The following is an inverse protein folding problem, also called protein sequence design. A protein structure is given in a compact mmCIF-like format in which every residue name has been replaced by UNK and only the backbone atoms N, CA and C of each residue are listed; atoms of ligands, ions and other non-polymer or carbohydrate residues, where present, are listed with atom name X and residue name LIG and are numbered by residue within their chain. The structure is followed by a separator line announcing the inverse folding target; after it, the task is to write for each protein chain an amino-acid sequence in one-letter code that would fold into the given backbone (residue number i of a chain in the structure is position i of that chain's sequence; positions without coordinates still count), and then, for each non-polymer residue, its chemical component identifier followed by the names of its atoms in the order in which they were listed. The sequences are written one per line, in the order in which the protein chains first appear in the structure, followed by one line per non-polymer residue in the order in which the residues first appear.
data_IF_694100975296
#
_entry.id   IF_694100975296
#
_cell.length_a   1.000
_cell.length_b   1.000
_cell.length_c   1.000
_cell.angle_alpha   90.00
_cell.angle_beta   90.00
_cell.angle_gamma   90.00
#
_symmetry.space_group_name_H-M   'P 1'
#
loop_
_entity.id
_entity.type
_entity.pdbx_description
1 polymer ?
#
# COMPACT_ATOMS: atom_id res chain seq x y z
N UNK A 1 -5.83 -12.63 -9.40
CA UNK A 1 -5.08 -11.72 -9.96
C UNK A 1 -4.89 -12.11 -11.85
N UNK A 2 -4.70 -13.39 -11.53
CA UNK A 2 -4.54 -14.72 -13.08
C UNK A 2 -5.54 -14.22 -13.94
N UNK A 3 -7.03 -14.64 -13.29
CA UNK A 3 -8.17 -15.03 -13.99
C UNK A 3 -8.52 -13.50 -14.68
N UNK A 4 -8.59 -12.34 -13.59
CA UNK A 4 -8.32 -11.20 -14.51
C UNK A 4 -7.60 -10.96 -15.57
N UNK A 5 -6.64 -11.11 -15.69
CA UNK A 5 -4.99 -10.61 -16.84
C UNK A 5 -5.81 -11.70 -18.08
N UNK A 6 -6.50 -12.48 -17.71
CA UNK A 6 -6.68 -13.70 -18.88
C UNK A 6 -7.96 -13.09 -19.55
N UNK A 7 -8.77 -13.13 -18.63
CA UNK A 7 -10.15 -12.42 -19.28
C UNK A 7 -10.01 -11.08 -19.51
N UNK A 8 -9.02 -10.13 -19.51
CA UNK A 8 -8.22 -9.11 -20.25
C UNK A 8 -7.46 -9.10 -21.25
N UNK A 9 -7.42 -10.72 -22.05
CA UNK A 9 -6.12 -11.15 -22.77
C UNK A 9 -4.45 -10.45 -22.52
N UNK A 10 -4.21 -10.58 -21.60
CA UNK A 10 -3.06 -9.46 -21.02
C UNK A 10 -1.87 -10.44 -20.96
N UNK A 11 -0.96 -10.77 -22.25
CA UNK A 11 0.06 -12.02 -22.02
C UNK A 11 0.92 -11.28 -21.31
N UNK A 12 1.86 -10.09 -21.36
CA UNK A 12 3.00 -9.56 -20.50
C UNK A 12 2.34 -8.29 -20.42
N UNK A 13 2.29 -7.44 -18.91
CA UNK A 13 2.11 -6.37 -18.55
C UNK A 13 2.64 -5.55 -17.44
N UNK A 14 3.24 -4.30 -17.45
CA UNK A 14 3.56 -3.48 -16.47
C UNK A 14 2.24 -4.06 -15.11
N UNK A 15 3.04 -3.95 -13.76
CA UNK A 15 2.04 -4.57 -12.74
C UNK A 15 2.45 -3.53 -12.00
N UNK A 16 1.52 -2.46 -10.93
CA UNK A 16 1.53 -1.93 -9.60
C UNK A 16 0.93 -2.57 -8.47
N UNK A 17 1.40 -2.23 -8.20
CA UNK A 17 0.93 -2.74 -6.60
C UNK A 17 0.94 -1.25 -5.67
N UNK A 18 -0.39 -0.93 -4.70
CA UNK A 18 -0.54 0.07 -3.95
C UNK A 18 -0.60 -0.54 -2.42
N UNK A 19 0.32 -0.16 -1.89
CA UNK A 19 0.03 -0.17 0.21
C UNK A 19 0.50 -2.15 0.45
N UNK A 20 -0.62 -2.61 0.53
CA UNK A 20 -0.69 -3.74 0.79
C UNK A 20 -0.92 -4.60 -0.07
N UNK A 21 -1.43 -3.99 -1.36
CA UNK A 21 -1.25 -4.85 -2.80
C UNK A 21 0.22 -4.83 -3.36
N UNK A 22 1.17 -4.23 -2.68
CA UNK A 22 2.63 -4.60 -3.14
C UNK A 22 2.99 -5.74 -2.61
N UNK A 23 2.51 -6.59 -1.41
CA UNK A 23 2.60 -8.07 -1.02
C UNK A 23 2.19 -9.17 -2.13
N UNK A 24 0.85 -8.48 -2.56
CA UNK A 24 0.16 -9.27 -3.55
C UNK A 24 0.82 -9.55 -5.30
N UNK A 25 1.64 -8.17 -5.03
CA UNK A 25 1.95 -7.86 -6.90
C UNK A 25 3.39 -8.68 -6.23
N UNK A 26 4.16 -8.66 -5.64
CA UNK A 26 5.78 -9.17 -5.52
C UNK A 26 5.22 -10.96 -5.32
N UNK A 27 4.24 -11.19 -4.83
CA UNK A 27 4.03 -12.91 -5.10
C UNK A 27 3.10 -13.13 -6.52
N UNK A 28 2.64 -12.25 -6.89
CA UNK A 28 2.23 -12.36 -8.53
C UNK A 28 3.47 -12.77 -9.33
N UNK A 29 4.36 -11.54 -9.04
CA UNK A 29 5.89 -11.58 -10.11
C UNK A 29 6.74 -12.58 -10.08
N UNK A 30 6.22 -13.14 -8.54
CA UNK A 30 7.65 -14.49 -8.42
C UNK A 30 6.96 -15.33 -9.09
N UNK A 31 5.71 -15.80 -9.09
CA UNK A 31 4.87 -16.57 -9.42
C UNK A 31 5.02 -17.23 -10.92
N UNK A 32 4.33 -15.69 -11.76
CA UNK A 32 4.43 -15.38 -13.08
C UNK A 32 5.76 -14.56 -13.86
N UNK A 33 7.16 -14.30 -13.80
CA UNK A 33 7.73 -13.67 -13.93
C UNK A 33 7.31 -13.49 -15.47
N UNK A 34 7.50 -14.03 -16.72
CA UNK A 34 6.76 -14.12 -18.00
C UNK A 34 6.14 -12.93 -18.08
N UNK A 35 4.95 -13.53 -17.36
CA UNK A 35 4.00 -12.02 -17.02
C UNK A 35 4.41 -10.85 -17.12
N UNK A 36 5.08 -10.63 -15.92
CA UNK A 36 5.16 -8.94 -15.31
C UNK A 36 6.45 -8.57 -15.56
N UNK A 37 6.06 -7.44 -16.98
CA UNK A 37 6.99 -6.49 -17.43
C UNK A 37 8.15 -5.63 -16.88
N UNK A 38 7.28 -5.10 -15.82
CA UNK A 38 7.66 -4.29 -14.96
C UNK A 38 6.83 -3.95 -13.79
N UNK A 39 7.85 -4.05 -12.23
CA UNK A 39 6.78 -3.94 -11.13
C UNK A 39 7.06 -2.72 -10.88
N UNK A 40 5.93 -2.20 -10.43
CA UNK A 40 5.84 -0.38 -9.84
C UNK A 40 5.81 -0.61 -8.04
N UNK A 41 5.82 -0.83 -6.97
CA UNK A 41 5.24 -0.92 -5.71
C UNK A 41 5.22 0.99 -4.83
N UNK A 42 4.41 0.86 -5.01
CA UNK A 42 4.26 2.39 -4.24
C UNK A 42 3.52 2.37 -2.57
N UNK A 43 3.74 2.63 -1.83
CA UNK A 43 3.47 2.75 -0.28
C UNK A 43 3.68 1.62 0.46
N UNK A 44 4.04 0.55 -0.26
CA UNK A 44 3.82 -0.58 0.40
C UNK A 44 5.10 -1.18 1.34
N UNK A 45 5.17 -2.35 1.77
CA UNK A 45 5.58 -2.98 2.79
C UNK A 45 6.00 -4.54 2.58
N UNK A 46 7.17 -5.02 3.04
CA UNK A 46 7.36 -6.51 2.98
C UNK A 46 6.75 -7.17 4.05
N UNK A 47 6.38 -6.46 5.17
CA UNK A 47 5.78 -7.26 6.13
C UNK A 47 5.04 -6.78 7.19
N UNK A 48 3.57 -6.90 7.03
CA UNK A 48 2.74 -6.79 8.07
C UNK A 48 3.11 -6.71 9.43
N UNK A 49 2.50 -5.40 10.65
CA UNK A 49 2.74 -4.87 11.26
C UNK A 49 2.82 -5.91 12.97
N UNK A 50 2.05 -7.03 12.69
CA UNK A 50 2.29 -8.28 13.74
C UNK A 50 3.57 -9.01 13.04
N UNK A 51 4.43 -9.09 11.93
CA UNK A 51 5.36 -9.90 11.35
C UNK A 51 6.97 -9.28 11.31
N UNK A 52 6.81 -7.94 11.61
CA UNK A 52 7.84 -7.02 11.64
C UNK A 52 8.98 -7.10 13.00
N UNK A 53 9.92 -7.14 12.54
CA UNK A 53 11.24 -7.69 14.37
C UNK A 53 10.30 -6.50 14.81
N UNK A 54 10.88 -6.60 15.94
CA UNK A 54 10.41 -5.08 17.13
C UNK A 54 9.33 -5.04 17.04
N UNK A 55 8.57 -5.93 17.25
CA UNK A 55 6.86 -5.15 17.66
C UNK A 55 6.58 -5.48 18.90
N UNK A 56 6.78 -4.46 19.35
CA UNK A 56 6.21 -3.93 21.04
C UNK A 56 5.13 -4.36 21.63
N UNK A 57 4.98 -4.73 22.91
CA UNK A 57 3.55 -4.53 23.66
C UNK A 57 2.61 -3.44 23.12
N UNK A 58 3.23 -1.84 23.04
CA UNK A 58 2.51 -1.16 22.97
C UNK A 58 1.78 -1.05 21.36
N UNK A 59 2.63 -1.81 20.48
CA UNK A 59 1.73 -1.90 19.17
C UNK A 59 0.99 -2.21 19.07
N UNK A 60 1.01 -3.92 20.02
CA UNK A 60 -0.31 -4.62 19.82
C UNK A 60 -1.68 -3.94 20.47
N UNK A 61 -1.03 -3.39 21.79
CA UNK A 61 -2.11 -2.57 22.33
C UNK A 61 -2.68 -1.71 21.03
N UNK A 62 -2.13 -0.90 20.35
CA UNK A 62 -2.33 0.09 19.72
C UNK A 62 -3.33 -0.53 18.46
N UNK A 63 -2.87 -1.65 18.15
CA UNK A 63 -3.81 -2.41 16.96
C UNK A 63 -4.89 -2.81 17.41
N UNK A 64 -4.92 -3.34 18.46
CA UNK A 64 -6.24 -4.02 19.17
C UNK A 64 -7.11 -2.69 19.82
N UNK A 65 -6.99 -1.56 19.60
CA UNK A 65 -7.47 -0.40 20.11
C UNK A 65 -8.19 -0.38 18.52
N UNK A 66 -7.28 0.13 17.45
CA UNK A 66 -7.77 0.22 16.24
C UNK A 66 -8.96 -0.83 15.87
N UNK A 67 -8.40 -1.48 16.16
CA UNK A 67 -9.49 -3.41 15.48
C UNK A 67 -11.07 -2.75 16.58
N UNK A 68 -10.66 -2.48 17.48
CA UNK A 68 -11.72 -1.97 18.60
C UNK A 68 -13.07 -1.02 17.64
N UNK A 69 -12.21 0.05 17.43
CA UNK A 69 -12.43 1.87 17.08
C UNK A 69 -13.47 0.68 15.19
N UNK A 70 -12.55 0.31 14.36
CA UNK A 70 -13.48 -0.25 13.47
C UNK A 70 -14.31 -1.25 13.29
N UNK A 71 -14.47 -2.46 14.98
CA UNK A 71 -15.78 -3.00 14.88
C UNK A 71 -16.73 -2.47 15.12
N UNK A 72 -16.46 -1.30 16.15
CA UNK A 72 -17.95 -0.33 16.74
C UNK A 72 -18.37 0.97 15.53
N UNK A 73 -17.64 1.10 14.76
CA UNK A 73 -17.91 2.24 14.50
C UNK A 73 -17.44 2.68 12.59
N UNK A 74 -17.06 1.16 12.38
CA UNK A 74 -16.73 1.56 10.50
C UNK A 74 -18.23 1.91 9.84
N UNK A 75 -19.59 1.31 10.29
CA UNK A 75 -20.45 1.33 9.70
C UNK A 75 -21.40 2.53 10.08
N UNK A 76 -21.00 3.20 10.61
CA UNK A 76 -22.15 3.99 11.58
C UNK A 76 -22.04 5.60 10.91
N UNK A 77 -23.09 5.81 10.93
CA UNK A 77 -23.17 7.35 10.07
C UNK A 77 -22.84 8.39 10.75
N UNK A 78 -22.00 8.42 12.07
CA UNK A 78 -21.12 9.32 12.34
C UNK A 78 -19.64 9.14 11.71
N UNK A 79 -18.81 10.06 11.15
CA UNK A 79 -17.61 9.68 10.34
C UNK A 79 -16.60 9.62 11.35
N UNK A 80 -16.59 9.84 13.10
CA UNK A 80 -15.47 10.14 14.21
C UNK A 80 -14.60 8.97 13.96
N UNK A 81 -15.27 7.44 13.88
CA UNK A 81 -14.16 6.62 14.18
C UNK A 81 -13.62 6.38 13.26
N UNK A 82 -13.97 7.15 11.70
CA UNK A 82 -13.35 6.44 10.33
C UNK A 82 -12.43 7.95 10.44
N UNK A 83 -12.59 9.08 10.75
CA UNK A 83 -11.75 9.98 10.74
C UNK A 83 -9.98 9.89 11.38
N UNK A 84 -10.26 9.01 12.14
CA UNK A 84 -8.65 8.34 12.62
C UNK A 84 -8.23 7.82 11.23
N UNK A 85 -8.43 6.70 10.82
CA UNK A 85 -7.81 6.21 9.56
C UNK A 85 -7.57 7.58 8.28
N UNK A 86 -8.85 8.03 8.05
CA UNK A 86 -8.75 9.32 7.41
C UNK A 86 -7.53 10.11 7.37
N UNK A 87 -7.24 10.70 8.68
CA UNK A 87 -6.57 11.71 9.29
C UNK A 87 -4.58 10.74 9.48
N UNK A 88 -4.61 9.32 8.88
CA UNK A 88 -3.43 8.47 9.16
C UNK A 88 -3.09 8.45 7.27
N UNK A 89 -4.17 8.27 6.30
CA UNK A 89 -3.82 7.86 4.54
C UNK A 89 -4.06 9.15 4.11
N UNK A 90 -4.76 10.78 4.76
CA UNK A 90 -4.72 11.33 3.90
C UNK A 90 -4.66 12.52 4.62
N UNK A 91 -3.84 13.03 5.61
CA UNK A 91 -3.51 13.63 6.58
C UNK A 91 -3.21 14.96 6.18
N UNK A 92 -2.83 15.56 4.92
CA UNK A 92 -2.72 16.98 4.47
C UNK A 92 -4.35 17.68 3.58
N UNK A 93 -5.14 16.45 3.41
CA UNK A 93 -6.47 16.23 2.91
C UNK A 93 -7.10 17.83 3.18
N UNK A 94 -8.34 18.66 1.76
CA UNK A 94 -9.54 19.17 2.38
C UNK A 94 -9.67 18.68 3.28
N UNK A 95 -11.18 19.75 4.20
CA UNK A 95 -12.30 19.05 4.89
C UNK A 95 -12.95 18.04 3.82
N UNK A 96 -13.78 18.71 3.14
CA UNK A 96 -14.17 17.55 1.84
C UNK A 96 -13.37 16.47 1.11
N UNK A 97 -12.34 16.23 1.17
CA UNK A 97 -11.70 15.25 1.06
C UNK A 97 -11.66 14.10 1.78
N UNK A 98 -11.32 14.63 3.06
CA UNK A 98 -11.77 13.72 3.94
C UNK A 98 -13.13 13.29 4.25
N UNK A 99 -14.12 14.13 4.16
CA UNK A 99 -15.59 13.63 4.41
C UNK A 99 -15.60 12.77 3.20
N UNK A 100 -15.44 13.27 2.07
CA UNK A 100 -15.84 11.86 0.85
C UNK A 100 -14.46 10.51 0.82
N UNK A 101 -13.63 10.68 1.39
CA UNK A 101 -12.83 9.43 2.55
C UNK A 101 -13.35 8.50 2.99
N UNK A 102 -14.09 9.36 4.31
CA UNK A 102 -14.45 8.62 5.00
C UNK A 102 -16.15 8.50 4.66
N UNK A 103 -16.64 8.70 3.82
CA UNK A 103 -17.78 8.29 3.17
C UNK A 103 -17.36 7.02 2.08
N UNK A 104 -16.09 6.79 1.51
CA UNK A 104 -15.59 6.02 0.81
C UNK A 104 -15.73 4.89 1.44
N UNK A 105 -14.88 4.98 3.13
CA UNK A 105 -14.76 3.84 3.37
C UNK A 105 -15.87 3.05 4.06
N UNK A 106 -16.91 4.01 4.52
CA UNK A 106 -17.96 3.75 5.18
C UNK A 106 -19.00 1.99 3.78
N UNK A 107 -19.09 2.87 2.44
CA UNK A 107 -19.64 2.33 1.34
C UNK A 107 -18.38 1.18 1.05
N UNK A 108 -17.04 1.00 1.06
CA UNK A 108 -17.01 0.33 0.06
C UNK A 108 -16.68 -1.35 1.22
N UNK A 109 -16.77 -1.10 2.34
CA UNK A 109 -17.05 -2.59 3.34
C UNK A 109 -18.00 -2.80 4.85
N UNK A 110 -18.05 -3.85 5.02
CA UNK A 110 -18.59 -4.21 6.20
C UNK A 110 -17.60 -3.52 7.83
N UNK A 111 -18.04 -3.12 8.96
CA UNK A 111 -16.97 -3.35 9.72
C UNK A 111 -16.47 -4.88 9.88
N UNK A 112 -17.18 -6.02 9.88
CA UNK A 112 -16.90 -7.48 10.25
C UNK A 112 -15.36 -7.36 9.07
N UNK A 113 -16.19 -6.88 7.50
CA UNK A 113 -15.11 -7.21 6.70
C UNK A 113 -13.74 -6.22 6.58
N UNK A 114 -13.79 -5.32 7.30
CA UNK A 114 -12.64 -4.34 7.62
C UNK A 114 -11.93 -4.56 8.64
N UNK A 115 -12.44 -5.40 9.93
CA UNK A 115 -11.50 -6.09 10.94
C UNK A 115 -10.81 -7.32 10.73
N UNK A 116 -11.82 -8.28 9.53
CA UNK A 116 -10.88 -9.30 8.87
C UNK A 116 -9.86 -8.59 8.15
N UNK A 117 -10.11 -7.54 7.34
CA UNK A 117 -8.70 -7.27 5.96
C UNK A 117 -7.88 -6.50 6.82
N UNK A 118 -8.05 -6.25 8.16
CA UNK A 118 -6.52 -5.38 8.62
C UNK A 118 -6.06 -6.65 9.67
N UNK A 119 -6.90 -7.55 10.03
CA UNK A 119 -5.87 -8.84 10.47
C UNK A 119 -5.16 -9.41 9.67
N UNK A 120 -5.45 -9.74 8.18
CA UNK A 120 -5.13 -10.29 7.24
C UNK A 120 -3.80 -9.49 6.85
N UNK A 121 -3.80 -8.31 6.68
CA UNK A 121 -2.83 -7.48 6.28
C UNK A 121 -1.82 -7.23 7.25
N UNK A 122 -1.71 -7.22 8.62
CA UNK A 122 -0.74 -7.25 9.63
C UNK A 122 -0.38 -8.55 9.40
N UNK A 123 -0.84 -9.74 9.15
CA UNK A 123 -0.41 -10.93 8.98
C UNK A 123 0.87 -11.04 7.73
N UNK A 124 0.46 -10.20 6.46
CA UNK A 124 1.30 -10.43 5.56
C UNK A 124 2.86 -10.93 6.06
N UNK A 125 3.48 -11.52 4.90
CA UNK A 125 5.20 -11.54 5.04
C UNK A 125 5.56 -12.54 3.48
N UNK A 126 6.38 -11.30 3.02
CA UNK A 126 6.76 -11.57 1.79
C UNK A 126 8.30 -11.37 0.89
N UNK A 127 8.89 -11.07 2.90
CA UNK A 127 10.51 -10.73 2.84
C UNK A 127 10.88 -12.56 1.74
N UNK A 128 10.83 -13.02 1.91
CA UNK A 128 11.51 -14.44 1.39
C UNK A 128 11.26 -14.47 -0.16
N UNK A 129 10.28 -13.87 -0.31
CA UNK A 129 10.38 -13.35 -1.66
C UNK A 129 10.96 -12.32 -2.51
N UNK A 130 11.67 -11.64 -1.96
CA UNK A 130 11.93 -9.89 -2.74
C UNK A 130 12.77 -10.37 -3.77
N UNK A 131 13.73 -11.58 -2.95
CA UNK A 131 14.93 -11.57 -3.45
C UNK A 131 14.80 -12.95 -4.90
N UNK A 132 13.07 -13.30 -5.37
CA UNK A 132 12.99 -14.11 -6.46
C UNK A 132 12.08 -13.13 -7.20
N UNK A 133 12.10 -11.80 -7.06
CA UNK A 133 11.53 -10.89 -8.28
C UNK A 133 12.27 -10.74 -9.38
N UNK A 134 11.86 -10.97 -10.46
CA UNK A 134 12.97 -10.73 -11.93
C UNK A 134 12.35 -9.85 -12.52
N UNK A 135 11.23 -9.14 -12.41
CA UNK A 135 11.01 -8.17 -13.15
C UNK A 135 11.77 -6.57 -12.81
N UNK A 136 12.24 -5.85 -13.73
CA UNK A 136 12.93 -4.71 -13.79
C UNK A 136 11.44 -3.91 -12.23
N UNK A 137 12.19 -2.99 -10.84
CA UNK A 137 11.69 -2.89 -10.02
C UNK A 137 11.35 -1.17 -9.91
N UNK A 138 10.87 -0.64 -9.55
CA UNK A 138 10.27 0.64 -9.12
C UNK A 138 9.71 0.95 -7.80
N UNK A 139 10.18 1.25 -6.78
CA UNK A 139 9.62 1.14 -5.23
C UNK A 139 9.74 2.55 -5.63
N UNK A 140 8.37 2.90 -5.07
CA UNK A 140 7.98 4.27 -4.78
C UNK A 140 7.34 4.52 -3.35
N UNK A 141 7.71 5.58 -2.23
CA UNK A 141 7.07 5.66 -1.01
C UNK A 141 7.28 7.54 -0.93
N UNK A 142 5.95 8.19 -0.11
CA UNK A 142 5.70 9.29 0.19
C UNK A 142 7.01 9.24 1.48
N UNK A 143 7.75 10.50 1.63
CA UNK A 143 8.89 10.58 2.86
C UNK A 143 8.00 10.64 4.12
N UNK A 144 6.63 11.25 4.63
CA UNK A 144 6.51 11.59 5.94
C UNK A 144 5.18 10.73 5.84
N UNK A 145 4.93 9.91 5.53
CA UNK A 145 3.82 8.52 5.13
C UNK A 145 3.35 8.07 6.98
N UNK A 146 2.15 8.50 7.30
CA UNK A 146 2.50 8.02 8.90
C UNK A 146 1.28 6.89 9.12
N UNK A 147 0.99 5.91 7.86
CA UNK A 147 0.15 4.90 7.60
C UNK A 147 1.67 3.78 7.54
N UNK A 148 2.50 3.80 6.66
CA UNK A 148 3.43 2.98 6.24
C UNK A 148 4.42 3.60 6.00
N UNK A 149 5.18 4.12 7.35
CA UNK A 149 6.85 4.65 7.14
C UNK A 149 7.55 3.91 6.17
N UNK A 150 7.90 4.95 5.86
CA UNK A 150 8.87 4.83 3.97
C UNK A 150 10.06 4.24 4.28
N UNK A 151 10.78 3.95 5.84
CA UNK A 151 11.76 2.38 5.66
C UNK A 151 11.07 1.28 5.03
N UNK A 152 9.52 0.94 5.11
CA UNK A 152 9.16 -0.36 4.76
C UNK A 152 9.32 0.18 3.03
N UNK A 153 9.45 0.65 2.35
CA UNK A 153 10.04 0.79 0.88
C UNK A 153 10.77 0.95 0.85
N UNK A 154 12.06 1.28 1.53
CA UNK A 154 13.21 0.90 1.37
C UNK A 154 14.07 -0.27 1.70
N UNK A 155 13.01 -1.27 2.59
CA UNK A 155 13.16 -2.60 2.72
C UNK A 155 13.17 -3.03 2.07
N UNK A 156 11.69 -2.95 1.00
CA UNK A 156 11.65 -3.57 -0.34
C UNK A 156 12.21 -3.24 -1.56
N UNK A 157 13.15 -2.47 -1.85
CA UNK A 157 13.68 -2.14 -2.43
C UNK A 157 15.41 -2.05 -2.60
N UNK A 158 15.96 -2.86 -1.14
CA UNK A 158 16.80 -3.27 -0.15
C UNK A 158 16.71 -5.00 -0.95
N UNK A 159 15.32 -5.42 -0.58
CA UNK A 159 15.58 -6.72 -0.48
C UNK A 159 15.01 -6.95 -2.58
N UNK A 160 14.81 -6.27 -3.09
CA UNK A 160 14.77 -6.76 -4.65
C UNK A 160 15.78 -6.78 -5.25
N UNK A 161 16.14 -7.40 -6.39
CA UNK A 161 18.05 -7.08 -7.17
C UNK A 161 17.62 -6.07 -7.66
N UNK A 162 18.41 -5.22 -7.83
CA UNK A 162 18.21 -4.14 -8.90
C UNK A 162 16.94 -3.10 -9.11
N UNK A 163 16.66 -3.35 -8.15
CA UNK A 163 15.43 -2.18 -7.72
C UNK A 163 16.17 -0.68 -7.40
N UNK A 164 14.75 0.17 -7.89
CA UNK A 164 15.35 1.30 -7.78
C UNK A 164 13.53 2.02 -7.04
N UNK A 165 14.60 2.94 -5.67
CA UNK A 165 14.14 3.50 -4.49
C UNK A 165 13.81 5.10 -4.88
N UNK A 166 12.55 5.74 -5.03
CA UNK A 166 12.06 6.89 -4.85
C UNK A 166 11.30 7.29 -4.16
N UNK A 167 12.02 8.20 -2.90
CA UNK A 167 11.38 9.48 -2.21
C UNK A 167 10.52 10.22 -3.06
N UNK A 168 9.27 10.13 -2.15
CA UNK A 168 8.08 11.25 -3.20
C UNK A 168 8.30 12.32 -1.25
N UNK A 169 7.74 13.72 -2.12
CA UNK A 169 7.46 14.84 -0.84
C UNK A 169 6.06 14.37 -0.85
N UNK A 170 5.55 15.06 0.60
CA UNK A 170 4.81 15.16 1.19
C UNK A 170 4.35 13.91 2.58
N UNK A 171 3.44 14.17 2.71
CA UNK A 171 2.23 13.05 3.84
C UNK A 171 1.71 11.83 3.46
N UNK A 172 0.76 12.57 2.82
CA UNK A 172 -0.43 11.32 2.03
C UNK A 172 0.19 10.08 1.70
N UNK A 173 -0.45 8.76 2.48
CA UNK A 173 -0.17 7.57 1.82
C UNK A 173 -1.46 7.32 0.29
N UNK A 174 -2.71 8.35 -0.11
CA UNK A 174 -2.84 8.28 -0.70
C UNK A 174 -2.77 9.77 -1.63
N UNK A 175 -2.00 9.72 -2.99
CA UNK A 175 -1.51 10.72 -3.60
C UNK A 175 -2.92 11.33 -3.64
N UNK A 176 -2.95 12.54 -3.33
CA UNK A 176 -4.24 13.93 -3.86
C UNK A 176 -3.63 14.72 -4.79
N UNK A 177 -4.39 15.45 -6.01
CA UNK A 177 -4.22 16.27 -6.96
C UNK A 177 -3.28 17.05 -6.56
N UNK A 178 -3.53 17.90 -5.17
CA UNK A 178 -2.21 19.17 -4.71
C UNK A 178 -1.37 18.51 -3.92
N UNK A 179 -1.21 17.19 -3.86
CA UNK A 179 0.01 16.48 -3.54
C UNK A 179 1.62 16.98 -3.98
N UNK A 180 2.31 17.75 -3.34
CA UNK A 180 3.69 17.65 -3.89
C UNK A 180 4.55 17.16 -4.67
N UNK A 181 4.28 15.10 -4.29
CA UNK A 181 4.87 13.94 -4.72
C UNK A 181 3.64 13.80 -6.13
N UNK A 182 2.93 13.87 -6.16
CA UNK A 182 2.12 13.38 -7.44
C UNK A 182 2.68 13.57 -9.21
N UNK A 183 2.94 14.99 -9.28
CA UNK A 183 4.15 15.40 -10.67
C UNK A 183 5.07 14.77 -10.66
N UNK A 184 6.26 14.37 -9.18
CA UNK A 184 6.94 13.46 -9.74
C UNK A 184 6.98 11.87 -9.69
N UNK A 185 5.18 11.50 -9.19
CA UNK A 185 5.15 9.80 -9.16
C UNK A 185 4.67 9.53 -10.29
N UNK A 186 4.04 10.60 -11.63
CA UNK A 186 4.01 10.44 -12.53
C UNK A 186 5.00 10.39 -13.94
N UNK A 187 5.97 11.17 -13.02
CA UNK A 187 7.33 11.25 -14.21
C UNK A 187 8.27 10.21 -14.03
N UNK A 188 8.48 10.05 -12.51
CA UNK A 188 9.15 8.65 -12.28
C UNK A 188 8.50 7.25 -12.97
N UNK A 189 7.01 7.34 -12.78
CA UNK A 189 6.29 5.94 -13.96
C UNK A 189 6.70 6.08 -15.22
N UNK A 190 6.43 7.21 -15.77
CA UNK A 190 6.65 7.27 -17.01
C UNK A 190 8.52 7.07 -17.78
N UNK A 191 9.63 7.53 -16.83
CA UNK A 191 10.51 7.43 -17.51
C UNK A 191 11.09 5.89 -17.01
N UNK A 192 10.67 5.21 -16.14
CA UNK A 192 10.56 3.75 -15.67
C UNK A 192 9.93 3.09 -16.53
N UNK A 193 8.97 2.88 -16.77
CA UNK A 193 8.26 2.17 -18.16
C UNK A 193 8.76 2.31 -19.76
N UNK A 194 9.49 3.38 -19.85
CA UNK A 194 10.12 3.63 -21.24
C UNK A 194 11.55 3.13 -21.25
N UNK A 195 12.42 3.03 -20.65
CA UNK A 195 13.58 2.59 -20.23
C UNK A 195 13.94 1.10 -19.85
N UNK A 196 13.35 0.64 -19.81
CA UNK A 196 13.38 -0.82 -19.27
C UNK A 196 13.25 -2.00 -20.30
#
# INVERSE_FOLDING_TARGET
METIADAAGLGRFPLVGFSQGCAVSIAYAVRHPERVSHLILYGGFAAGANKRPNVTVADRERFAAMETLVKQGWGVGNPAFRQIFTSLFVPDATKDQMDAFNELQRLSASAECAVRYMKTVAELDVRELLSQVKAPTLVMHVRDDPTVPSDQGRELAAGIPGARFVALPGKNHVLLEQDPGLPRFFQELKDFLKNS
#
